data_IF_765213467702
#
_entry.id   IF_765213467702
#
_cell.length_a   1.000
_cell.length_b   1.000
_cell.length_c   1.000
_cell.angle_alpha   90.00
_cell.angle_beta   90.00
_cell.angle_gamma   90.00
#
_symmetry.space_group_name_H-M   'P 1'
#
loop_
_entity.id
_entity.type
_entity.pdbx_description
1 polymer ?
#
# COMPACT_ATOMS: atom_id res chain seq x y z
N UNK A 1 -25.88 -2.23 -0.85
CA UNK A 1 -25.21 -1.11 -1.24
C UNK A 1 -23.60 -1.16 -1.82
N UNK A 2 -23.90 0.01 -3.19
CA UNK A 2 -21.97 -0.29 -2.97
C UNK A 2 -21.18 0.24 -2.33
N UNK A 3 -19.82 0.06 -2.33
CA UNK A 3 -18.98 0.08 -1.11
C UNK A 3 -17.39 0.34 -1.95
N UNK A 4 -16.55 1.15 -1.72
CA UNK A 4 -14.90 1.07 -2.17
C UNK A 4 -14.17 1.09 -0.78
N UNK A 5 -13.21 0.44 -0.79
CA UNK A 5 -12.41 0.20 0.37
C UNK A 5 -11.29 1.41 0.11
N UNK A 6 -10.82 1.87 0.27
CA UNK A 6 -9.24 2.87 0.10
C UNK A 6 -8.47 2.38 1.47
N UNK A 7 -7.66 1.57 1.52
CA UNK A 7 -6.08 1.46 2.63
C UNK A 7 -5.14 1.01 2.08
N UNK A 8 -3.91 0.97 2.30
CA UNK A 8 -2.54 0.92 2.20
C UNK A 8 -2.41 -1.13 1.73
N UNK A 9 -3.14 -1.41 1.10
CA UNK A 9 -3.01 -2.86 0.68
C UNK A 9 -2.24 -3.15 -0.25
N UNK A 10 -1.01 -2.16 -1.04
CA UNK A 10 0.10 -2.14 -1.65
C UNK A 10 1.41 -2.59 -0.99
N UNK A 11 1.48 -2.04 0.39
CA UNK A 11 2.80 -2.56 1.21
C UNK A 11 3.44 -3.86 1.40
N UNK A 12 4.24 -4.06 1.48
CA UNK A 12 5.22 -5.13 1.83
C UNK A 12 4.81 -5.96 2.92
N UNK A 13 3.49 -5.45 3.56
CA UNK A 13 3.23 -6.04 4.75
C UNK A 13 1.52 -7.31 4.51
N UNK A 14 1.89 -8.25 4.66
CA UNK A 14 0.76 -9.52 4.23
C UNK A 14 -0.24 -9.00 5.13
N UNK A 15 -0.38 -8.66 6.33
CA UNK A 15 -1.36 -8.54 7.19
C UNK A 15 -1.74 -7.44 6.49
N UNK A 16 -1.59 -6.26 5.60
CA UNK A 16 -2.34 -4.99 5.41
C UNK A 16 -3.34 -5.54 4.09
N UNK A 17 -3.19 -6.65 3.24
CA UNK A 17 -3.19 -7.32 2.40
C UNK A 17 -4.46 -8.18 3.26
N UNK A 18 -4.24 -9.35 3.67
CA UNK A 18 -5.27 -9.72 4.52
C UNK A 18 -6.28 -9.27 5.31
N UNK A 19 -6.01 -7.83 5.96
CA UNK A 19 -7.10 -6.98 6.64
C UNK A 19 -7.92 -6.81 5.31
N UNK A 20 -7.59 -5.89 4.44
CA UNK A 20 -7.89 -5.32 3.18
C UNK A 20 -9.39 -6.56 2.60
N UNK A 21 -8.73 -8.05 2.56
CA UNK A 21 -9.21 -8.97 2.16
C UNK A 21 -10.30 -9.31 3.01
N UNK A 22 -10.40 -9.71 4.12
CA UNK A 22 -11.23 -9.96 4.90
C UNK A 22 -12.52 -8.94 5.31
N UNK A 23 -12.11 -7.56 5.40
CA UNK A 23 -13.11 -6.86 5.22
C UNK A 23 -14.00 -6.28 4.27
N UNK A 24 -13.77 -6.77 2.73
CA UNK A 24 -14.38 -6.99 1.55
C UNK A 24 -14.93 -8.07 1.91
N UNK A 25 -14.52 -9.61 2.05
CA UNK A 25 -15.19 -10.90 2.32
C UNK A 25 -16.63 -10.82 3.16
N UNK A 26 -16.26 -9.66 4.45
CA UNK A 26 -17.25 -9.51 5.42
C UNK A 26 -18.77 -9.20 5.23
N UNK A 27 -17.86 -7.42 4.30
CA UNK A 27 -18.71 -6.67 3.45
C UNK A 27 -19.70 -7.47 2.67
N UNK A 28 -19.12 -8.22 1.89
CA UNK A 28 -19.69 -8.75 1.04
C UNK A 28 -20.69 -9.79 1.71
N UNK A 29 -20.28 -10.81 2.93
CA UNK A 29 -21.52 -11.96 3.13
C UNK A 29 -22.58 -10.65 4.12
N UNK A 30 -22.18 -9.26 4.31
CA UNK A 30 -23.46 -8.45 4.90
C UNK A 30 -24.86 -8.37 3.24
N UNK A 31 -24.43 -8.76 2.16
CA UNK A 31 -25.01 -8.50 1.02
C UNK A 31 -24.53 -7.11 0.39
N UNK A 32 -23.27 -6.40 0.46
CA UNK A 32 -22.96 -5.35 -0.48
C UNK A 32 -22.61 -5.82 -1.69
N UNK A 33 -22.40 -4.59 -2.43
CA UNK A 33 -20.87 -5.13 -3.31
C UNK A 33 -19.89 -4.24 -3.29
N UNK A 34 -18.72 -4.77 -2.75
CA UNK A 34 -17.65 -4.50 -2.47
C UNK A 34 -16.53 -4.48 -3.77
N UNK A 35 -15.68 -3.09 -3.48
CA UNK A 35 -14.42 -2.89 -4.58
C UNK A 35 -13.42 -2.21 -3.43
N UNK A 36 -12.04 -2.98 -3.73
CA UNK A 36 -10.89 -2.29 -2.81
C UNK A 36 -10.65 -1.11 -4.36
N UNK A 37 -10.35 0.37 -3.68
CA UNK A 37 -9.73 0.91 -4.64
C UNK A 37 -8.26 0.87 -4.82
N UNK A 38 -7.64 0.51 -5.90
CA UNK A 38 -5.87 0.52 -6.12
C UNK A 38 -5.72 1.69 -5.58
N UNK A 39 -5.41 2.17 -4.76
CA UNK A 39 -4.80 3.68 -4.21
C UNK A 39 -3.15 3.56 -3.47
N UNK A 40 -2.46 4.23 -4.74
CA UNK A 40 -1.01 3.81 -4.28
C UNK A 40 -0.53 5.26 -4.49
N UNK A 41 -0.60 6.06 -3.63
CA UNK A 41 -0.32 7.14 -4.11
C UNK A 41 1.64 7.32 -3.97
N UNK A 42 2.37 7.82 -5.02
CA UNK A 42 3.63 7.74 -5.22
C UNK A 42 4.11 8.52 -3.54
N UNK A 43 4.14 9.32 -2.80
CA UNK A 43 4.83 9.67 -1.92
C UNK A 43 5.06 9.02 -0.51
N UNK A 44 3.47 7.34 -0.85
CA UNK A 44 3.90 6.09 0.32
C UNK A 44 4.94 5.67 -0.58
N UNK A 45 4.72 5.46 -2.18
CA UNK A 45 5.43 3.80 -2.35
C UNK A 45 6.72 4.51 -2.82
N UNK A 46 7.37 5.90 -3.82
CA UNK A 46 8.34 6.29 -3.60
C UNK A 46 9.04 7.45 -2.66
N UNK A 47 8.57 8.21 -1.89
CA UNK A 47 9.07 8.37 -1.30
C UNK A 47 8.90 10.27 -2.21
N UNK A 48 7.97 10.91 -1.66
CA UNK A 48 7.75 12.23 -2.40
C UNK A 48 9.25 13.47 -2.40
N UNK A 49 8.91 14.10 -3.27
CA UNK A 49 9.47 15.64 -3.29
C UNK A 49 10.83 15.82 -1.74
N UNK A 50 11.67 16.08 -2.19
CA UNK A 50 12.67 16.42 -0.37
C UNK A 50 12.12 18.00 -0.43
N UNK A 51 12.00 18.46 0.69
CA UNK A 51 11.57 19.68 1.31
C UNK A 51 12.33 20.42 0.98
N UNK A 52 13.84 20.30 1.37
CA UNK A 52 14.85 21.00 1.48
C UNK A 52 15.14 21.48 2.84
N UNK A 53 15.97 20.95 3.57
CA UNK A 53 15.38 21.62 5.00
C UNK A 53 15.74 22.67 5.24
N UNK A 54 14.79 23.79 6.01
CA UNK A 54 15.19 25.02 6.56
C UNK A 54 15.07 24.91 7.97
N UNK A 55 14.53 23.64 8.62
CA UNK A 55 14.62 23.42 10.26
C UNK A 55 14.89 22.05 10.40
N UNK A 56 15.21 21.49 11.61
CA UNK A 56 15.33 20.41 12.23
C UNK A 56 14.27 19.25 12.06
N UNK A 57 13.32 19.71 11.90
CA UNK A 57 11.37 18.99 11.23
C UNK A 57 12.10 18.81 10.02
N UNK A 58 12.36 19.35 9.23
CA UNK A 58 12.25 18.95 7.66
C UNK A 58 13.71 18.14 7.37
N UNK A 59 14.66 18.20 8.16
CA UNK A 59 15.79 17.35 8.27
C UNK A 59 15.61 15.66 8.42
N UNK A 60 14.53 15.61 9.58
CA UNK A 60 14.04 14.30 9.55
C UNK A 60 13.05 13.78 8.52
N UNK A 61 12.17 14.78 8.12
CA UNK A 61 11.21 14.17 7.28
C UNK A 61 12.14 13.59 6.10
N UNK A 62 12.74 14.54 5.37
CA UNK A 62 13.30 13.99 4.27
C UNK A 62 14.85 13.37 4.53
N UNK A 63 15.29 12.66 5.62
CA UNK A 63 16.27 11.24 6.03
C UNK A 63 14.85 10.71 6.30
N UNK A 64 13.40 10.10 6.37
CA UNK A 64 12.30 9.63 6.09
C UNK A 64 12.17 9.12 4.52
N UNK A 65 11.79 10.68 3.61
CA UNK A 65 12.02 10.59 2.34
C UNK A 65 13.32 9.51 1.93
N UNK A 66 13.94 9.24 2.42
CA UNK A 66 15.10 8.86 1.74
C UNK A 66 15.33 7.57 2.48
N UNK A 67 14.67 7.51 3.31
CA UNK A 67 14.37 5.83 3.94
C UNK A 67 13.67 4.88 2.77
N UNK A 68 12.35 5.81 2.80
CA UNK A 68 11.30 5.17 1.81
C UNK A 68 11.94 4.84 0.14
N UNK A 69 12.31 6.25 0.04
CA UNK A 69 13.20 5.69 -1.69
C UNK A 69 14.63 4.44 -1.56
N UNK A 70 15.16 4.31 -0.04
CA UNK A 70 15.85 3.46 -0.49
C UNK A 70 15.34 1.68 -0.36
N UNK A 71 14.37 2.08 0.41
CA UNK A 71 13.54 0.54 0.62
C UNK A 71 12.59 0.09 -0.90
N UNK A 72 12.29 1.21 -1.37
CA UNK A 72 12.00 0.98 -2.92
C UNK A 72 13.11 0.53 -3.88
N UNK A 73 13.95 1.82 -3.99
CA UNK A 73 15.31 0.63 -4.54
C UNK A 73 15.82 -0.69 -4.20
N UNK A 74 15.76 -0.82 -2.96
CA UNK A 74 16.03 -1.97 -2.34
C UNK A 74 15.02 -3.33 -3.04
N UNK A 75 13.95 -2.91 -2.81
CA UNK A 75 12.58 -4.11 -3.00
C UNK A 75 12.72 -3.91 -4.68
N UNK A 76 13.19 -3.31 -5.18
CA UNK A 76 13.37 -3.11 -7.12
C UNK A 76 13.81 -4.31 -7.19
N UNK A 77 14.80 -4.33 -6.78
CA UNK A 77 16.06 -5.30 -7.23
C UNK A 77 15.56 -6.66 -6.55
N UNK A 78 15.21 -7.01 -4.87
CA UNK A 78 14.83 -8.55 -4.68
C UNK A 78 14.26 -8.20 -3.27
N UNK A 79 12.52 -9.10 -4.08
CA UNK A 79 11.40 -9.06 -2.96
C UNK A 79 11.44 -10.59 -3.58
N UNK A 80 11.70 -11.62 -3.05
CA UNK A 80 10.63 -12.72 -2.74
C UNK A 80 9.81 -13.23 -2.86
N UNK A 81 8.91 -11.98 -1.94
CA UNK A 81 7.88 -12.26 -1.11
C UNK A 81 6.59 -12.10 -2.71
N UNK A 82 7.30 -10.79 -2.87
CA UNK A 82 6.36 -9.70 -4.17
C UNK A 82 5.61 -10.99 -4.91
N UNK A 83 5.89 -11.51 -5.49
CA UNK A 83 4.73 -12.60 -6.53
C UNK A 83 3.65 -13.04 -5.57
N UNK A 84 4.01 -13.83 -4.36
CA UNK A 84 3.40 -14.48 -3.95
C UNK A 84 2.02 -13.34 -3.67
N UNK A 85 2.53 -11.95 -2.96
CA UNK A 85 1.81 -10.64 -2.36
C UNK A 85 0.74 -10.39 -3.99
N UNK A 86 0.73 -10.48 -4.95
CA UNK A 86 0.43 -10.25 -6.16
C UNK A 86 -0.48 -10.68 -6.82
N UNK A 87 -0.29 -12.29 -6.62
CA UNK A 87 -0.61 -13.06 -6.66
C UNK A 87 -2.38 -13.82 -5.88
N UNK A 88 -1.96 -13.11 -4.90
CA UNK A 88 -3.18 -13.92 -3.75
C UNK A 88 -4.12 -12.40 -3.99
N UNK A 89 -3.61 -11.31 -4.25
CA UNK A 89 -4.63 -10.09 -4.59
C UNK A 89 -5.24 -10.38 -5.90
N UNK A 90 -4.64 -10.87 -6.99
CA UNK A 90 -5.24 -10.57 -8.18
C UNK A 90 -6.50 -11.77 -8.35
N UNK A 91 -6.24 -12.95 -7.31
CA UNK A 91 -6.93 -14.04 -7.14
C UNK A 91 -8.20 -14.07 -6.46
N UNK A 92 -7.80 -13.35 -5.09
CA UNK A 92 -8.79 -13.42 -4.06
C UNK A 92 -9.61 -11.99 -3.74
N UNK A 93 -9.74 -10.63 -4.16
CA UNK A 93 -9.52 -9.41 -4.64
C UNK A 93 -10.50 -8.95 -5.45
N UNK A 94 -11.51 -7.81 -5.19
CA UNK A 94 -12.04 -7.48 -6.13
C UNK A 94 -11.43 -6.24 -6.02
N UNK A 95 -10.72 -5.36 -6.98
CA UNK A 95 -10.59 -4.33 -7.54
C UNK A 95 -11.18 -3.18 -8.22
N UNK A 96 -10.87 -2.04 -8.34
CA UNK A 96 -11.75 -0.74 -9.14
C UNK A 96 -10.45 -0.24 -9.47
#
# INVERSE_FOLDING_TARGET
>A
MKIGIVTLHFHDNFGAVLQAWALQRYLCGCGHDVEIIDYRPDYLVTGGPLRFPRCKHDLFVDAVILSIRWHHIRSSFHDPAAPHYERFRRQNMRFT
#
